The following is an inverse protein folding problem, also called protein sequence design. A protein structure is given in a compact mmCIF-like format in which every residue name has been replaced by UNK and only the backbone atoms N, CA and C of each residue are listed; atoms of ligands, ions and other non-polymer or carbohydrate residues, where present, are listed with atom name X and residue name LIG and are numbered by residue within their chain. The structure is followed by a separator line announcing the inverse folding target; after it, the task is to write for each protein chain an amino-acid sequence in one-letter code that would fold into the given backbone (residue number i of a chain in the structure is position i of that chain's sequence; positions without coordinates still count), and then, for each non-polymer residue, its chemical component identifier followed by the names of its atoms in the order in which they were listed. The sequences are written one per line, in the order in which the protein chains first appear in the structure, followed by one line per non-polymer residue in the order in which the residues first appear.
data_IF_212343243857
#
_entry.id   IF_212343243857
#
_cell.length_a   1.000
_cell.length_b   1.000
_cell.length_c   1.000
_cell.angle_alpha   90.00
_cell.angle_beta   90.00
_cell.angle_gamma   90.00
#
_symmetry.space_group_name_H-M   'P 1'
#
loop_
_entity.id
_entity.type
_entity.pdbx_description
1 polymer ?
#
# COMPACT_ATOMS: atom_id res chain seq x y z
N UNK A 1 -6.38 52.86 35.77
CA UNK A 1 -5.45 52.40 34.93
C UNK A 1 -6.60 50.85 34.15
N UNK A 2 -7.01 50.83 33.12
CA UNK A 2 -7.73 49.85 32.58
C UNK A 2 -6.77 48.65 31.97
N UNK A 3 -6.55 47.57 32.33
CA UNK A 3 -5.73 46.33 31.76
C UNK A 3 -6.68 45.76 30.59
N UNK A 4 -6.82 46.19 29.52
CA UNK A 4 -7.84 45.37 28.77
C UNK A 4 -6.41 43.91 28.59
N UNK A 5 -7.40 42.98 29.38
CA UNK A 5 -6.65 41.20 29.02
C UNK A 5 -7.29 41.30 27.25
N UNK A 6 -6.64 41.47 26.25
CA UNK A 6 -6.87 40.59 25.17
C UNK A 6 -7.07 39.18 25.49
N UNK A 7 -8.18 38.48 25.93
CA UNK A 7 -8.19 36.87 25.65
C UNK A 7 -7.91 36.68 24.18
N UNK A 8 -7.47 36.07 24.14
CA UNK A 8 -6.80 35.45 22.60
C UNK A 8 -7.32 34.25 22.72
N UNK A 9 -9.01 34.07 22.24
CA UNK A 9 -9.37 33.08 21.86
C UNK A 9 -8.69 32.48 20.83
N UNK A 10 -7.56 31.62 21.24
CA UNK A 10 -7.25 31.01 20.08
C UNK A 10 -7.93 29.60 20.36
N UNK A 11 -9.30 29.71 19.04
CA UNK A 11 -9.87 28.74 18.74
C UNK A 11 -8.85 27.37 18.15
N UNK A 12 -8.78 26.71 18.82
CA UNK A 12 -8.21 25.59 18.65
C UNK A 12 -8.95 24.32 17.83
N UNK A 13 -9.74 24.98 16.47
CA UNK A 13 -10.04 24.60 15.88
C UNK A 13 -9.07 23.95 14.95
N UNK A 14 -9.47 22.53 14.49
CA UNK A 14 -8.68 21.59 13.83
C UNK A 14 -7.89 22.34 12.41
N UNK A 15 -6.68 21.53 11.94
CA UNK A 15 -6.12 21.88 11.40
C UNK A 15 -6.31 22.36 10.43
N UNK A 16 -6.06 23.05 9.15
CA UNK A 16 -6.58 23.85 8.41
C UNK A 16 -6.46 22.65 6.77
N UNK A 17 -7.11 22.39 5.73
CA UNK A 17 -7.43 21.33 4.92
C UNK A 17 -5.76 21.37 4.73
N UNK A 18 -4.88 22.10 4.13
CA UNK A 18 -3.88 22.53 3.89
C UNK A 18 -2.81 22.12 4.57
N UNK A 19 -2.74 21.73 6.14
CA UNK A 19 -2.12 21.35 6.80
C UNK A 19 -2.59 20.31 7.07
N UNK A 20 -3.43 19.94 7.00
CA UNK A 20 -3.99 18.22 7.23
C UNK A 20 -3.25 17.74 6.14
N UNK A 21 -3.50 18.14 4.98
CA UNK A 21 -2.70 17.09 3.88
C UNK A 21 -0.98 17.58 3.72
N UNK A 22 -0.52 18.33 4.53
CA UNK A 22 0.94 18.31 4.35
C UNK A 22 1.23 17.54 5.28
N UNK A 23 0.72 17.04 6.46
CA UNK A 23 1.10 15.83 8.02
C UNK A 23 0.51 14.40 7.10
N UNK A 24 -0.23 14.48 6.24
CA UNK A 24 -0.54 13.00 5.55
C UNK A 24 0.71 12.72 4.53
N UNK A 25 1.46 13.44 3.68
CA UNK A 25 2.36 13.51 3.27
C UNK A 25 3.16 13.30 3.80
N UNK A 26 3.97 14.12 4.91
CA UNK A 26 4.81 13.98 5.81
C UNK A 26 4.60 12.58 6.28
N UNK A 27 3.44 12.14 7.03
CA UNK A 27 3.51 10.43 7.41
C UNK A 27 3.65 9.57 6.42
N UNK A 28 3.35 9.57 5.15
CA UNK A 28 3.28 8.48 4.15
C UNK A 28 4.76 8.79 4.12
N UNK A 29 5.30 9.96 3.18
CA UNK A 29 6.41 9.66 2.86
C UNK A 29 7.98 9.01 3.87
N UNK A 30 7.38 8.99 5.39
CA UNK A 30 8.15 8.80 6.12
C UNK A 30 8.03 7.18 6.23
N UNK A 31 6.56 6.76 6.44
CA UNK A 31 6.46 5.64 6.08
C UNK A 31 6.95 4.59 4.98
N UNK A 32 6.99 5.46 4.03
CA UNK A 32 7.37 4.87 2.51
C UNK A 32 9.07 4.08 3.23
N UNK A 33 9.64 5.33 3.58
CA UNK A 33 11.33 5.28 4.16
C UNK A 33 11.76 4.78 4.79
N UNK A 34 10.71 4.21 5.74
CA UNK A 34 11.07 3.71 7.22
C UNK A 34 10.89 1.84 7.06
N UNK A 35 10.16 1.28 5.65
CA UNK A 35 9.72 0.29 5.29
C UNK A 35 8.59 -0.14 6.29
N UNK A 36 7.65 0.72 6.55
CA UNK A 36 6.62 0.83 7.66
C UNK A 36 5.34 0.91 7.36
N UNK A 37 4.56 0.45 6.61
CA UNK A 37 3.38 0.82 5.38
C UNK A 37 2.43 -0.10 5.38
N UNK A 38 1.15 0.05 5.49
CA UNK A 38 0.06 -0.76 4.58
C UNK A 38 -0.44 -0.05 3.97
N UNK A 39 -1.09 -0.54 2.69
CA UNK A 39 -1.76 -0.09 1.81
C UNK A 39 -3.24 -0.74 2.01
N UNK A 40 -4.54 -0.03 2.08
CA UNK A 40 -6.09 -0.85 2.04
C UNK A 40 -5.64 -0.32 0.49
N UNK A 41 -6.84 -2.00 -0.04
CA UNK A 41 -7.07 -1.92 -1.16
C UNK A 41 -8.53 -2.25 -1.61
N UNK A 42 -9.01 -1.72 -2.31
CA UNK A 42 -10.48 -1.32 -2.58
C UNK A 42 -10.72 -1.95 -4.18
N UNK A 43 -10.09 -2.39 -4.80
CA UNK A 43 -10.12 -2.62 -5.95
C UNK A 43 -9.03 -3.52 -6.95
N UNK A 44 -9.66 -4.76 -7.37
CA UNK A 44 -8.86 -6.27 -8.10
C UNK A 44 -8.75 -5.66 -9.52
N UNK A 45 -7.17 -5.58 -10.62
CA UNK A 45 -7.70 -5.31 -11.64
C UNK A 45 -7.13 -6.11 -11.99
N UNK A 46 -7.72 -7.93 -12.65
CA UNK A 46 -7.12 -9.24 -12.91
C UNK A 46 -7.02 -8.81 -14.92
N UNK A 47 -5.93 -9.68 -14.91
CA UNK A 47 -5.61 -9.35 -16.36
C UNK A 47 -6.92 -9.85 -17.36
N UNK A 48 -7.12 -9.08 -18.05
CA UNK A 48 -8.53 -9.27 -19.63
C UNK A 48 -9.92 -9.84 -18.57
N UNK A 49 -10.22 -8.93 -17.94
CA UNK A 49 -11.31 -9.17 -17.06
C UNK A 49 -11.70 -7.95 -16.51
N UNK A 50 -13.62 -7.32 -16.17
CA UNK A 50 -13.22 -6.16 -15.76
C UNK A 50 -12.76 -5.91 -14.10
N UNK A 51 -12.56 -4.60 -14.18
CA UNK A 51 -12.40 -4.50 -12.42
C UNK A 51 -13.21 -5.08 -11.62
N UNK A 52 -12.77 -5.63 -10.49
CA UNK A 52 -13.31 -5.53 -9.16
C UNK A 52 -13.79 -5.12 -8.21
N UNK A 53 -14.64 -4.44 -7.58
CA UNK A 53 -14.75 -3.59 -6.53
C UNK A 53 -14.98 -4.31 -5.16
N UNK A 54 -13.83 -4.60 -4.19
CA UNK A 54 -13.68 -5.50 -2.81
C UNK A 54 -14.75 -4.78 -1.82
N UNK A 55 -15.72 -5.56 -1.51
CA UNK A 55 -15.93 -5.44 -0.05
C UNK A 55 -15.40 -5.64 1.19
N UNK A 56 -14.58 -6.35 0.93
CA UNK A 56 -14.07 -7.05 2.46
C UNK A 56 -12.21 -6.43 2.13
N UNK A 57 -11.80 -6.19 3.25
CA UNK A 57 -10.69 -5.27 3.49
C UNK A 57 -9.56 -6.54 3.43
N UNK A 58 -8.93 -6.00 2.21
CA UNK A 58 -7.96 -6.61 1.55
C UNK A 58 -6.47 -5.94 1.17
N UNK A 59 -5.32 -6.16 2.15
CA UNK A 59 -4.20 -5.13 2.13
C UNK A 59 -2.70 -5.81 1.73
N UNK A 60 -1.76 -4.89 1.81
CA UNK A 60 -0.57 -5.19 1.73
C UNK A 60 0.32 -4.39 2.59
N UNK A 61 0.32 -5.09 3.76
CA UNK A 61 1.80 -4.62 4.76
C UNK A 61 3.35 -4.79 4.53
N UNK A 62 4.02 -3.76 4.45
CA UNK A 62 5.58 -3.76 5.06
C UNK A 62 5.92 -3.59 6.35
N UNK A 63 6.64 -4.70 6.68
CA UNK A 63 7.17 -4.35 8.14
C UNK A 63 8.60 -4.68 8.03
N UNK A 64 9.45 -3.64 7.58
CA UNK A 64 11.39 -3.81 7.40
C UNK A 64 11.49 -4.98 6.44
N UNK A 65 11.50 -5.79 6.69
CA UNK A 65 11.85 -6.96 5.66
C UNK A 65 10.49 -8.56 5.49
N UNK A 66 9.63 -7.61 6.38
CA UNK A 66 8.93 -8.69 6.29
C UNK A 66 7.57 -8.20 4.78
N UNK A 67 6.95 -8.95 4.40
CA UNK A 67 5.50 -8.70 3.42
C UNK A 67 4.72 -9.54 4.08
N UNK A 68 3.57 -9.06 4.17
CA UNK A 68 2.32 -9.27 5.11
C UNK A 68 1.06 -8.92 3.50
N UNK A 69 0.74 -10.23 2.65
CA UNK A 69 -0.08 -9.90 1.62
C UNK A 69 -1.42 -10.60 1.73
N UNK A 70 -2.29 -9.76 1.86
CA UNK A 70 -3.66 -10.29 2.21
C UNK A 70 -4.97 -9.67 1.06
N UNK A 71 -4.48 -10.97 0.18
CA UNK A 71 -4.66 -10.07 -1.34
C UNK A 71 -5.63 -10.98 -2.29
N UNK A 72 -6.80 -11.21 -2.73
CA UNK A 72 -7.63 -11.94 -3.55
C UNK A 72 -7.06 -11.85 -4.20
N UNK A 73 -7.07 -13.40 -5.14
CA UNK A 73 -6.73 -13.81 -6.51
C UNK A 73 -7.62 -14.37 -7.33
N UNK A 74 -7.60 -13.22 -8.57
CA UNK A 74 -8.68 -13.52 -9.36
C UNK A 74 -7.93 -13.74 -11.17
N UNK A 75 -7.74 -14.75 -11.45
CA UNK A 75 -6.83 -14.88 -13.04
C UNK A 75 -6.62 -16.53 -13.39
N UNK A 76 -5.69 -16.76 -14.07
CA UNK A 76 -5.18 -17.95 -14.16
C UNK A 76 -3.99 -18.36 -13.66
N UNK A 77 -4.18 -19.80 -13.06
CA UNK A 77 -3.19 -20.24 -12.42
C UNK A 77 -2.42 -21.26 -13.75
N UNK A 78 -1.08 -21.18 -14.01
CA UNK A 78 -0.47 -22.23 -14.53
C UNK A 78 0.29 -23.45 -14.21
N UNK A 79 0.50 -23.61 -12.65
CA UNK A 79 0.80 -24.32 -11.91
C UNK A 79 -0.03 -24.31 -10.65
N UNK A 80 -1.06 -25.54 -10.31
CA UNK A 80 -1.55 -25.17 -8.85
C UNK A 80 -1.31 -25.90 -8.18
N UNK A 81 -0.82 -25.51 -6.71
CA UNK A 81 -0.35 -26.05 -5.70
C UNK A 81 -1.63 -27.27 -5.12
N UNK A 82 -1.20 -28.74 -4.91
CA UNK A 82 -1.74 -29.28 -4.14
C UNK A 82 -2.68 -28.62 -3.00
N UNK A 83 -3.91 -28.94 -2.80
CA UNK A 83 -4.74 -28.39 -2.32
C UNK A 83 -4.98 -27.13 -2.38
N UNK A 84 -4.80 -26.02 -3.98
CA UNK A 84 -4.92 -25.14 -4.05
C UNK A 84 -4.21 -23.88 -3.82
N UNK A 85 -3.12 -23.95 -2.96
CA UNK A 85 -2.04 -23.18 -2.36
C UNK A 85 -2.65 -21.85 -1.51
N UNK A 86 -1.91 -20.88 -0.94
CA UNK A 86 -2.57 -19.43 -0.64
C UNK A 86 -3.19 -18.47 -1.14
N UNK A 87 -2.31 -18.49 -2.74
CA UNK A 87 -2.29 -17.87 -3.73
C UNK A 87 -1.54 -16.81 -2.91
N UNK A 88 -2.27 -15.17 -3.14
CA UNK A 88 -1.93 -14.11 -2.37
C UNK A 88 -2.11 -13.68 -1.02
N UNK A 89 -2.70 -14.39 -0.25
CA UNK A 89 -2.70 -14.96 1.70
C UNK A 89 -1.53 -15.17 2.25
N UNK A 90 -0.43 -14.50 2.40
CA UNK A 90 0.74 -15.62 2.91
C UNK A 90 1.83 -14.23 3.52
N UNK A 91 2.63 -14.76 4.52
CA UNK A 91 3.47 -13.74 5.03
C UNK A 91 5.25 -14.28 4.87
N UNK A 92 5.51 -13.46 4.02
CA UNK A 92 7.22 -13.89 3.63
C UNK A 92 7.94 -12.62 4.15
N UNK A 93 9.18 -13.35 3.71
CA UNK A 93 10.65 -12.52 4.02
C UNK A 93 11.06 -12.20 2.38
N UNK A 94 10.92 -10.55 2.77
CA UNK A 94 11.58 -10.03 1.46
C UNK A 94 12.83 -10.38 0.81
N UNK A 95 13.03 -10.68 -0.39
CA UNK A 95 14.64 -10.59 -0.79
C UNK A 95 15.28 -9.75 -1.35
N UNK A 96 14.06 -9.26 -2.16
CA UNK A 96 14.73 -7.63 -2.62
C UNK A 96 13.53 -6.62 -2.48
N UNK A 97 14.49 -5.47 -2.19
CA UNK A 97 13.61 -3.70 -2.02
C UNK A 97 14.28 -2.93 -2.49
N UNK A 98 13.33 -2.42 -3.34
CA UNK A 98 14.01 -1.28 -4.32
C UNK A 98 12.66 0.19 -4.19
N UNK A 99 13.38 1.61 -3.79
CA UNK A 99 12.40 2.01 -3.48
C UNK A 99 13.00 3.56 -4.47
N UNK A 100 12.54 3.88 -5.42
CA UNK A 100 13.05 4.92 -6.34
C UNK A 100 11.80 6.58 -6.48
N UNK A 101 12.62 6.84 -6.30
CA UNK A 101 11.43 7.96 -6.21
C UNK A 101 11.66 8.88 -7.98
N UNK A 102 10.46 8.26 -8.43
CA UNK A 102 10.26 8.64 -9.67
C UNK A 102 9.85 9.88 -10.16
N UNK A 103 9.07 10.48 -9.48
CA UNK A 103 8.84 12.18 -9.33
C UNK A 103 8.24 12.70 -8.09
N UNK A 104 8.78 14.13 -7.80
CA UNK A 104 8.26 14.40 -6.49
C UNK A 104 6.69 13.74 -5.91
N UNK A 105 6.56 13.67 -5.19
CA UNK A 105 5.76 12.46 -4.21
C UNK A 105 5.31 11.61 -5.23
N UNK A 106 5.65 11.06 -5.95
CA UNK A 106 5.49 9.47 -6.55
C UNK A 106 7.06 8.69 -6.31
N UNK A 107 6.58 7.49 -5.10
CA UNK A 107 7.54 6.42 -5.42
C UNK A 107 7.45 5.09 -5.92
N UNK A 108 8.05 4.47 -6.64
CA UNK A 108 7.69 3.34 -7.35
C UNK A 108 8.83 2.19 -6.43
N UNK A 109 7.80 1.16 -5.72
CA UNK A 109 8.88 0.30 -5.03
C UNK A 109 8.07 -1.15 -5.53
N UNK A 110 9.78 -1.75 -5.65
CA UNK A 110 10.16 -3.08 -5.81
C UNK A 110 10.09 -4.40 -5.02
N UNK A 111 9.40 -5.07 -4.73
CA UNK A 111 9.67 -6.37 -3.77
C UNK A 111 9.77 -7.54 -4.27
N UNK A 112 10.30 -7.88 -3.89
CA UNK A 112 10.65 -9.70 -4.55
C UNK A 112 10.97 -10.62 -3.94
N UNK A 113 10.23 -11.23 -3.56
CA UNK A 113 10.16 -12.32 -2.53
C UNK A 113 9.88 -14.11 -3.28
N UNK A 114 10.32 -14.65 -2.60
CA UNK A 114 10.17 -16.39 -2.95
C UNK A 114 9.88 -17.29 -1.69
N UNK A 115 8.75 -17.88 -1.60
CA UNK A 115 8.33 -18.68 -0.71
C UNK A 115 8.23 -20.14 -1.38
N UNK A 116 7.74 -20.66 -1.07
CA UNK A 116 7.19 -22.18 -1.42
C UNK A 116 6.44 -22.72 -2.28
N UNK A 117 5.66 -22.18 -2.73
CA UNK A 117 4.49 -21.88 -3.83
C UNK A 117 5.16 -21.17 -5.52
N UNK A 118 5.62 -19.87 -4.76
CA UNK A 118 5.73 -19.13 -5.96
C UNK A 118 6.91 -18.06 -5.66
N UNK A 119 7.36 -17.24 -6.93
CA UNK A 119 8.24 -16.70 -6.76
C UNK A 119 7.52 -15.20 -7.42
N UNK A 120 7.40 -14.18 -6.23
CA UNK A 120 6.60 -12.99 -6.26
C UNK A 120 7.56 -11.47 -6.66
N UNK A 121 7.16 -10.39 -7.96
CA UNK A 121 7.37 -9.63 -7.72
C UNK A 121 6.34 -8.39 -7.68
N UNK A 122 6.18 -7.76 -6.66
CA UNK A 122 5.24 -6.80 -6.16
C UNK A 122 5.53 -5.25 -6.84
N UNK A 123 5.20 -4.83 -7.75
CA UNK A 123 5.31 -3.30 -8.04
C UNK A 123 4.18 -1.94 -7.70
N UNK A 124 5.10 -1.75 -6.25
CA UNK A 124 4.18 -0.79 -5.95
C UNK A 124 4.13 1.00 -5.79
N UNK A 125 3.05 1.28 -7.00
CA UNK A 125 3.59 2.96 -6.85
C UNK A 125 2.56 3.60 -6.03
N UNK A 126 3.34 4.63 -4.95
CA UNK A 126 2.60 5.15 -4.00
C UNK A 126 3.03 6.55 -4.12
N UNK A 127 1.87 7.39 -3.72
CA UNK A 127 1.61 8.89 -3.92
C UNK A 127 1.63 9.38 -2.13
N UNK A 128 2.44 10.38 -2.13
CA UNK A 128 2.14 11.08 -0.79
C UNK A 128 1.00 11.42 -0.84
N UNK A 129 -0.15 11.92 -1.42
CA UNK A 129 -1.51 12.03 -1.23
C UNK A 129 -1.86 10.54 -0.64
N UNK A 130 -1.40 9.55 -0.83
CA UNK A 130 -2.38 8.12 -0.49
C UNK A 130 -2.82 7.45 -1.20
N UNK A 131 -2.94 7.54 -2.70
CA UNK A 131 -3.56 6.56 -3.27
C UNK A 131 -2.33 5.72 -4.15
N UNK A 132 -2.39 4.72 -4.19
CA UNK A 132 -1.61 3.68 -4.23
C UNK A 132 -1.71 2.52 -5.49
N UNK A 133 -1.54 2.25 -5.93
CA UNK A 133 -1.49 0.67 -7.12
C UNK A 133 -0.27 -0.25 -7.17
N UNK A 134 -0.97 -1.34 -6.89
CA UNK A 134 -0.35 -2.75 -6.71
C UNK A 134 0.00 -3.55 -7.60
N UNK A 135 0.98 -3.85 -8.74
CA UNK A 135 0.72 -4.81 -9.42
C UNK A 135 2.00 -5.89 -8.97
N UNK A 136 1.21 -7.00 -9.06
CA UNK A 136 1.68 -8.60 -8.75
C UNK A 136 1.79 -9.24 -10.04
N UNK A 137 3.41 -9.56 -10.31
CA UNK A 137 4.25 -10.80 -10.93
C UNK A 137 4.16 -12.05 -10.26
N UNK A 138 3.76 -13.18 -10.59
CA UNK A 138 3.98 -13.94 -10.47
C UNK A 138 4.29 -15.64 -11.36
N UNK A 139 5.36 -15.91 -11.31
CA UNK A 139 5.84 -17.33 -11.71
C UNK A 139 5.02 -18.26 -12.54
N UNK A 140 4.25 -18.84 -11.60
CA UNK A 140 2.89 -19.98 -11.83
C UNK A 140 1.65 -19.52 -11.97
N UNK A 141 1.29 -17.93 -11.81
CA UNK A 141 0.28 -17.72 -12.18
C UNK A 141 -0.13 -16.38 -13.29
N UNK A 142 -1.29 -15.72 -13.96
CA UNK A 142 -1.57 -14.83 -14.25
C UNK A 142 -0.81 -13.42 -13.48
N UNK A 143 -0.61 -12.30 -13.97
CA UNK A 143 -0.57 -11.04 -13.59
C UNK A 143 -1.78 -10.47 -13.26
N UNK A 144 -1.60 -9.77 -11.62
CA UNK A 144 -3.03 -9.12 -11.30
C UNK A 144 -2.26 -7.60 -10.39
N UNK A 145 -3.16 -6.59 -10.66
CA UNK A 145 -3.22 -5.92 -10.10
C UNK A 145 -4.10 -5.07 -9.14
N UNK A 146 -3.94 -4.08 -8.14
CA UNK A 146 -4.94 -3.73 -7.41
C UNK A 146 -4.82 -1.84 -7.06
N UNK A 147 -6.03 -1.41 -6.75
CA UNK A 147 -5.85 -0.13 -6.30
C UNK A 147 -6.02 -0.01 -5.15
N UNK A 148 -5.76 0.85 -4.17
CA UNK A 148 -6.16 1.57 -3.34
C UNK A 148 -5.52 2.48 -2.10
N UNK A 149 -5.33 2.76 -1.21
CA UNK A 149 -4.69 4.43 -0.44
C UNK A 149 -3.76 3.15 0.75
N UNK A 150 -3.06 4.56 0.93
CA UNK A 150 -1.87 3.93 2.08
C UNK A 150 -2.28 4.51 3.06
N UNK A 151 -2.95 3.71 4.39
CA UNK A 151 -2.98 3.52 5.36
C UNK A 151 -2.47 4.72 6.25
N UNK A 152 -3.39 5.84 6.94
CA UNK A 152 -2.65 6.87 7.47
C UNK A 152 -3.31 6.60 9.15
N UNK A 153 -2.50 6.11 9.93
CA UNK A 153 -2.58 6.06 11.55
C UNK A 153 -3.08 7.67 11.64
N UNK A 154 -4.68 7.72 12.25
CA UNK A 154 -4.73 9.20 13.29
C UNK A 154 -4.25 8.63 14.45
#
# INVERSE_FOLDING_TARGET
MSVCLLASCASSSGLSRNERRLQRQTYIREALANRHYTINVTSAHPLGRPTIMLSTLYSLEVRGDTLISYLPFYGRAYNIPYGGGKGLNFTGIINEYEDVVVKPGEHRIRIGLTNEEDTYIYTVTAFESGSSTISVWMRQRSEISFTGEVDVKD
#
